data_IF_691842045527
#
_entry.id   IF_691842045527
#
_cell.length_a   1.000
_cell.length_b   1.000
_cell.length_c   1.000
_cell.angle_alpha   90.00
_cell.angle_beta   90.00
_cell.angle_gamma   90.00
#
_symmetry.space_group_name_H-M   'P 1'
#
loop_
_entity.id
_entity.type
_entity.pdbx_description
1 polymer ?
#
# COMPACT_ATOMS: atom_id res chain seq x y z
N UNK A 1 -52.15 12.73 -20.39
CA UNK A 1 -53.05 12.75 -18.77
C UNK A 1 -52.12 11.64 -18.01
N UNK A 2 -51.39 11.85 -17.31
CA UNK A 2 -50.78 11.08 -16.27
C UNK A 2 -51.77 10.36 -15.42
N UNK A 3 -52.09 8.63 -15.08
CA UNK A 3 -52.41 7.95 -14.35
C UNK A 3 -51.35 7.31 -13.86
N UNK A 4 -50.52 6.97 -12.74
CA UNK A 4 -49.98 5.85 -12.70
C UNK A 4 -50.16 6.04 -11.02
N UNK A 5 -51.05 5.27 -10.64
CA UNK A 5 -50.79 5.35 -8.61
C UNK A 5 -49.45 5.09 -8.52
N UNK A 6 -48.91 5.66 -7.09
CA UNK A 6 -47.97 5.51 -6.12
C UNK A 6 -48.44 4.01 -5.82
N UNK A 7 -46.99 3.60 -5.43
CA UNK A 7 -47.48 2.12 -4.55
C UNK A 7 -47.68 3.13 -2.61
N UNK A 8 -48.72 1.84 -2.36
CA UNK A 8 -48.85 2.05 -1.33
C UNK A 8 -47.68 1.63 -0.14
N UNK A 9 -47.56 2.90 0.68
CA UNK A 9 -46.77 2.91 1.95
C UNK A 9 -47.66 1.79 3.19
N UNK A 10 -46.98 0.73 2.86
CA UNK A 10 -47.84 -0.28 4.09
C UNK A 10 -47.02 0.40 5.25
N UNK A 11 -47.80 1.12 6.18
CA UNK A 11 -47.59 1.34 7.43
C UNK A 11 -48.14 0.39 8.04
N UNK A 12 -47.61 -0.54 9.02
CA UNK A 12 -47.77 -1.33 9.87
C UNK A 12 -48.43 -0.63 11.07
N UNK A 13 -49.63 -1.19 11.45
CA UNK A 13 -50.09 -0.20 12.41
C UNK A 13 -49.45 -1.29 13.74
N UNK A 14 -48.75 -0.67 14.50
CA UNK A 14 -48.31 -0.87 15.97
C UNK A 14 -49.15 -0.39 16.74
N UNK A 15 -50.08 -1.80 17.54
CA UNK A 15 -51.11 -1.79 18.46
C UNK A 15 -50.55 -1.33 19.72
N UNK A 16 -51.06 -0.36 20.25
CA UNK A 16 -50.78 0.08 21.62
C UNK A 16 -50.37 -1.03 22.98
N UNK A 17 -49.48 -0.46 23.46
CA UNK A 17 -49.65 -1.32 25.14
C UNK A 17 -48.04 -0.96 25.78
N UNK A 18 -48.37 0.03 26.39
CA UNK A 18 -46.87 0.15 27.50
C UNK A 18 -46.01 1.25 26.72
N UNK A 19 -46.24 2.61 27.71
CA UNK A 19 -44.56 3.52 27.95
C UNK A 19 -44.04 3.24 28.60
N UNK A 20 -43.07 2.78 28.37
CA UNK A 20 -41.50 2.99 28.71
C UNK A 20 -40.52 2.58 27.65
N UNK A 21 -39.78 3.47 27.52
CA UNK A 21 -38.76 3.81 26.02
C UNK A 21 -38.85 4.11 25.04
N UNK A 22 -39.08 6.02 25.71
CA UNK A 22 -38.95 6.76 24.46
C UNK A 22 -37.83 7.19 24.04
N UNK A 23 -36.77 7.27 24.47
CA UNK A 23 -35.32 8.02 24.37
C UNK A 23 -34.53 7.04 22.96
N UNK A 24 -35.36 6.12 22.67
CA UNK A 24 -34.08 5.24 22.25
C UNK A 24 -34.46 5.03 20.49
N UNK A 25 -35.80 5.71 20.18
CA UNK A 25 -35.96 5.62 18.72
C UNK A 25 -36.31 6.53 17.93
N UNK A 26 -35.16 7.39 18.25
CA UNK A 26 -35.15 8.62 17.63
C UNK A 26 -33.59 9.23 17.17
N UNK A 27 -32.41 8.00 16.95
CA UNK A 27 -31.69 8.29 15.97
C UNK A 27 -32.60 7.55 14.83
N UNK A 28 -32.60 8.13 14.01
CA UNK A 28 -32.60 8.13 12.37
C UNK A 28 -31.51 8.27 11.87
N UNK A 29 -30.55 6.32 12.34
CA UNK A 29 -29.33 6.33 11.49
C UNK A 29 -29.76 6.25 10.27
N UNK A 30 -29.42 7.46 9.24
CA UNK A 30 -29.18 7.61 8.13
C UNK A 30 -27.71 6.68 7.58
N UNK A 31 -28.70 5.33 7.60
CA UNK A 31 -27.68 4.44 6.77
C UNK A 31 -27.75 4.96 5.66
N UNK A 32 -27.06 4.86 5.14
CA UNK A 32 -26.59 6.05 3.26
C UNK A 32 -26.99 4.18 3.12
N UNK A 33 -28.37 4.25 2.02
CA UNK A 33 -29.23 3.24 1.26
C UNK A 33 -28.22 2.97 -0.05
N UNK A 34 -27.14 2.36 0.23
CA UNK A 34 -26.23 2.14 -0.85
C UNK A 34 -27.46 1.44 -2.33
N UNK A 35 -28.34 0.50 -1.61
CA UNK A 35 -28.71 0.11 -2.41
C UNK A 35 -29.70 0.72 -3.01
N UNK A 36 -30.19 2.18 -2.67
CA UNK A 36 -31.22 3.20 -3.69
C UNK A 36 -29.79 3.99 -4.54
N UNK A 37 -28.56 4.18 -4.63
CA UNK A 37 -27.23 4.25 -5.72
C UNK A 37 -27.19 3.50 -6.64
N UNK A 38 -26.90 2.52 -6.31
CA UNK A 38 -27.12 0.57 -7.12
C UNK A 38 -28.10 1.03 -7.95
N UNK A 39 -29.35 1.37 -7.54
CA UNK A 39 -30.62 1.03 -8.45
C UNK A 39 -30.85 1.62 -9.35
N UNK A 40 -30.01 2.93 -9.33
CA UNK A 40 -29.95 3.51 -10.64
C UNK A 40 -29.20 3.62 -11.84
N UNK A 41 -28.14 2.31 -11.78
CA UNK A 41 -27.33 2.55 -13.11
C UNK A 41 -27.43 1.40 -13.66
N UNK A 42 -28.24 1.47 -14.51
CA UNK A 42 -28.20 -0.28 -15.69
C UNK A 42 -26.85 -1.17 -15.08
N UNK A 43 -27.08 -2.29 -15.02
CA UNK A 43 -26.18 -3.40 -14.90
C UNK A 43 -24.83 -3.62 -15.69
N UNK A 44 -25.12 -2.95 -17.08
CA UNK A 44 -24.01 -3.24 -18.08
C UNK A 44 -23.17 -1.91 -17.67
N UNK A 45 -23.87 -0.95 -17.16
CA UNK A 45 -22.57 0.49 -16.84
C UNK A 45 -22.20 0.32 -15.38
N UNK A 46 -22.82 -0.42 -14.51
CA UNK A 46 -22.30 -0.48 -13.32
C UNK A 46 -21.02 -2.45 -13.65
N UNK A 47 -21.21 -2.88 -13.93
CA UNK A 47 -19.89 -4.05 -15.02
C UNK A 47 -18.87 -3.22 -15.32
N UNK A 48 -19.13 -2.23 -16.54
CA UNK A 48 -18.02 -1.19 -17.09
C UNK A 48 -17.45 -0.48 -15.86
N UNK A 49 -17.71 0.07 -15.05
CA UNK A 49 -17.44 0.76 -13.91
C UNK A 49 -16.48 -0.36 -13.11
N UNK A 50 -16.79 -1.67 -12.86
CA UNK A 50 -16.23 -2.12 -12.07
C UNK A 50 -15.09 -2.69 -12.84
N UNK A 51 -15.48 -2.84 -14.24
CA UNK A 51 -14.03 -3.25 -14.73
C UNK A 51 -12.82 -2.07 -15.06
N UNK A 52 -12.91 -1.06 -14.94
CA UNK A 52 -12.01 -0.12 -14.55
C UNK A 52 -11.81 0.19 -13.52
N UNK A 53 -12.23 0.02 -12.32
CA UNK A 53 -11.80 -0.37 -10.87
C UNK A 53 -10.85 -1.39 -10.76
N UNK A 54 -11.18 -2.43 -11.31
CA UNK A 54 -10.23 -3.60 -11.34
C UNK A 54 -8.93 -4.07 -12.38
N UNK A 55 -9.16 -3.16 -13.32
CA UNK A 55 -8.06 -2.85 -13.93
C UNK A 55 -7.01 -1.73 -14.09
N UNK A 56 -7.53 -0.62 -12.86
CA UNK A 56 -6.61 0.35 -11.84
C UNK A 56 -5.99 -0.81 -10.97
N UNK A 57 -6.65 -1.53 -9.80
CA UNK A 57 -6.14 -2.34 -9.69
C UNK A 57 -4.95 -3.43 -9.97
N UNK A 58 -5.24 -4.25 -11.20
CA UNK A 58 -4.28 -4.92 -11.84
C UNK A 58 -2.94 -3.74 -12.14
N UNK A 59 -3.43 -2.81 -12.67
CA UNK A 59 -2.13 -1.69 -12.99
C UNK A 59 -1.12 -1.70 -12.05
N UNK A 60 -1.90 -1.07 -10.55
CA UNK A 60 -1.11 -1.41 -9.39
C UNK A 60 -0.51 -2.64 -9.26
N UNK A 61 -0.85 -3.30 -8.82
CA UNK A 61 -0.36 -4.89 -8.52
C UNK A 61 0.67 -5.25 -9.64
N UNK A 62 0.59 -4.86 -10.42
CA UNK A 62 1.70 -5.67 -11.60
C UNK A 62 2.64 -4.51 -11.51
N UNK A 63 2.83 -3.20 -11.06
CA UNK A 63 3.76 -2.63 -10.53
C UNK A 63 5.06 -3.14 -10.36
N UNK A 64 6.15 -3.30 -10.54
CA UNK A 64 7.34 -3.60 -9.55
C UNK A 64 7.43 -2.58 -8.69
N UNK A 65 7.99 -3.20 -7.55
CA UNK A 65 8.40 -1.89 -6.05
C UNK A 65 9.10 -1.48 -7.06
N UNK A 66 9.07 0.23 -6.17
CA UNK A 66 9.40 1.22 -6.38
C UNK A 66 11.35 1.25 -6.44
N UNK A 67 11.90 1.98 -6.84
CA UNK A 67 13.33 1.55 -7.17
C UNK A 67 14.44 3.19 -7.08
N UNK A 68 15.28 2.96 -5.96
CA UNK A 68 16.11 4.46 -6.00
C UNK A 68 16.38 5.02 -6.99
N UNK A 69 16.01 6.22 -7.41
CA UNK A 69 16.30 6.91 -9.03
C UNK A 69 15.31 6.18 -10.05
N UNK A 70 14.59 5.67 -9.95
CA UNK A 70 13.11 5.30 -11.12
C UNK A 70 12.73 6.30 -11.04
N UNK A 71 12.41 6.55 -12.56
CA UNK A 71 11.40 7.91 -13.11
C UNK A 71 10.15 7.27 -12.70
N UNK A 72 8.96 7.86 -12.54
CA UNK A 72 8.01 7.47 -12.46
C UNK A 72 7.46 6.98 -13.58
N UNK A 73 6.46 5.96 -13.14
CA UNK A 73 5.79 5.10 -14.26
C UNK A 73 5.39 5.65 -15.34
N UNK A 74 6.03 5.36 -16.68
CA UNK A 74 5.76 6.21 -17.56
C UNK A 74 3.92 5.72 -18.24
N UNK A 75 3.44 6.93 -18.86
CA UNK A 75 2.06 6.82 -19.62
C UNK A 75 1.44 5.80 -20.35
N UNK A 76 2.89 4.85 -21.03
CA UNK A 76 2.67 4.02 -21.99
C UNK A 76 2.76 2.68 -21.21
N UNK A 77 3.06 2.38 -19.80
CA UNK A 77 2.59 1.54 -18.55
C UNK A 77 1.74 1.10 -18.65
N UNK A 78 0.98 2.06 -18.04
CA UNK A 78 -0.43 2.05 -17.67
C UNK A 78 -1.62 1.90 -18.71
N UNK A 79 -1.58 1.97 -20.03
CA UNK A 79 -1.77 1.87 -21.28
C UNK A 79 -1.55 0.00 -21.66
N UNK A 80 -0.42 -0.09 -21.04
CA UNK A 80 -0.08 -1.53 -21.49
C UNK A 80 -0.93 -2.31 -20.61
N UNK A 81 -0.37 -2.08 -19.01
CA UNK A 81 -1.50 -2.99 -18.60
C UNK A 81 -3.06 -2.83 -18.22
N UNK A 82 -3.92 -2.14 -19.54
CA UNK A 82 -5.28 -1.75 -19.77
C UNK A 82 -5.06 -2.96 -20.76
N UNK A 83 -4.53 -2.67 -21.80
CA UNK A 83 -4.47 -3.90 -22.62
C UNK A 83 -4.08 -5.00 -22.14
N UNK A 84 -2.94 -5.32 -21.16
CA UNK A 84 -3.18 -6.93 -20.95
C UNK A 84 -4.36 -7.56 -20.03
N UNK A 85 -5.01 -6.53 -19.34
CA UNK A 85 -6.03 -6.80 -18.14
C UNK A 85 -7.18 -7.14 -19.42
N UNK A 86 -7.31 -6.54 -20.15
CA UNK A 86 -8.64 -6.25 -21.11
C UNK A 86 -8.61 -7.76 -22.19
N UNK A 87 -7.29 -8.36 -22.46
CA UNK A 87 -6.68 -9.47 -23.18
C UNK A 87 -7.19 -10.58 -22.24
N UNK A 88 -6.52 -10.90 -20.67
CA UNK A 88 -6.99 -11.51 -19.98
C UNK A 88 -8.42 -11.72 -19.99
N UNK A 89 -8.93 -10.07 -19.77
CA UNK A 89 -10.81 -10.36 -19.36
C UNK A 89 -11.32 -11.18 -20.62
N UNK A 90 -10.99 -10.85 -21.62
CA UNK A 90 -11.60 -11.59 -22.92
C UNK A 90 -10.92 -13.29 -23.38
N UNK A 91 -10.15 -13.70 -22.71
CA UNK A 91 -9.35 -14.60 -22.39
C UNK A 91 -10.33 -15.64 -21.76
N UNK A 92 -10.44 -15.37 -20.52
CA UNK A 92 -11.52 -15.49 -19.43
C UNK A 92 -12.66 -15.82 -19.96
N UNK A 93 -13.43 -15.25 -20.24
CA UNK A 93 -14.87 -15.11 -21.00
C UNK A 93 -14.58 -16.20 -22.03
N UNK A 94 -13.75 -16.48 -23.30
CA UNK A 94 -13.47 -17.47 -23.90
C UNK A 94 -13.80 -18.55 -23.51
N UNK A 95 -12.91 -19.07 -22.57
CA UNK A 95 -12.64 -20.27 -21.92
C UNK A 95 -14.02 -20.94 -21.16
N UNK A 96 -14.49 -20.15 -20.17
CA UNK A 96 -15.49 -20.58 -19.37
C UNK A 96 -17.02 -20.62 -20.64
N UNK A 97 -17.05 -19.25 -21.44
CA UNK A 97 -17.89 -20.03 -22.29
C UNK A 97 -17.64 -21.51 -23.35
N UNK A 98 -16.44 -22.06 -23.29
CA UNK A 98 -15.68 -22.81 -23.87
C UNK A 98 -16.40 -24.23 -23.07
N UNK A 99 -16.63 -24.02 -21.70
CA UNK A 99 -16.13 -25.13 -20.68
C UNK A 99 -15.86 -25.30 -19.72
N UNK A 100 -14.78 -24.61 -19.70
CA UNK A 100 -13.96 -24.44 -18.71
C UNK A 100 -14.84 -23.75 -17.28
N UNK A 101 -14.67 -24.30 -16.20
CA UNK A 101 -14.69 -23.88 -14.49
C UNK A 101 -14.50 -22.71 -14.08
N UNK A 102 -15.17 -21.87 -13.94
CA UNK A 102 -14.66 -20.43 -13.54
C UNK A 102 -13.66 -20.34 -12.25
N UNK A 103 -13.71 -21.42 -11.42
CA UNK A 103 -12.72 -22.58 -10.53
C UNK A 103 -11.09 -22.30 -11.03
N UNK A 104 -11.27 -23.06 -12.32
CA UNK A 104 -9.70 -23.53 -12.80
C UNK A 104 -9.24 -22.26 -13.07
N UNK A 105 -9.94 -21.40 -13.59
CA UNK A 105 -9.57 -20.60 -14.49
C UNK A 105 -8.61 -19.37 -13.69
N UNK A 106 -9.41 -19.30 -12.18
CA UNK A 106 -9.14 -18.72 -10.89
C UNK A 106 -8.09 -18.92 -10.61
N UNK A 107 -7.75 -20.56 -10.47
CA UNK A 107 -6.46 -21.27 -9.59
C UNK A 107 -5.26 -20.64 -11.34
N UNK A 108 -5.26 -20.65 -12.39
CA UNK A 108 -4.64 -20.46 -13.19
C UNK A 108 -4.05 -18.67 -12.99
N UNK A 109 -5.12 -17.89 -13.26
CA UNK A 109 -5.06 -16.51 -12.91
C UNK A 109 -4.07 -16.24 -11.51
N UNK A 110 -4.52 -16.67 -10.54
CA UNK A 110 -3.33 -16.53 -9.23
C UNK A 110 -2.06 -17.35 -9.05
N UNK A 111 -1.57 -18.14 -9.83
CA UNK A 111 -0.77 -18.62 -10.67
C UNK A 111 0.39 -17.96 -11.57
N UNK A 112 -0.05 -17.30 -11.99
CA UNK A 112 -0.41 -16.40 -13.37
C UNK A 112 0.33 -15.00 -12.67
N UNK A 113 -0.87 -14.40 -12.09
CA UNK A 113 -0.64 -13.40 -11.06
C UNK A 113 0.89 -12.71 -10.63
N UNK A 114 1.76 -12.58 -11.43
CA UNK A 114 3.40 -11.93 -10.66
C UNK A 114 4.03 -12.65 -9.73
N UNK A 115 4.85 -13.37 -10.00
CA UNK A 115 5.77 -13.74 -9.00
C UNK A 115 6.02 -13.23 -7.63
N UNK A 116 5.42 -11.89 -7.43
CA UNK A 116 6.54 -10.97 -6.48
C UNK A 116 5.40 -10.75 -5.62
N UNK A 117 4.08 -10.37 -5.98
CA UNK A 117 3.02 -9.95 -5.36
C UNK A 117 2.87 -10.80 -4.26
N UNK A 118 1.87 -10.62 -3.07
CA UNK A 118 1.87 -11.04 -1.87
C UNK A 118 0.36 -11.89 -2.12
N UNK A 119 0.44 -13.43 -1.84
CA UNK A 119 -0.39 -13.91 -1.69
C UNK A 119 -2.27 -14.12 -1.46
N UNK A 120 -2.50 -12.69 -0.58
CA UNK A 120 -3.49 -12.43 -0.56
C UNK A 120 -4.40 -11.69 -1.59
N UNK A 121 -3.10 -10.98 -2.00
CA UNK A 121 -3.36 -9.95 -3.22
C UNK A 121 -4.03 -10.56 -4.38
N UNK A 122 -3.09 -11.69 -4.32
CA UNK A 122 -3.35 -12.68 -5.44
C UNK A 122 -4.91 -13.32 -5.70
N UNK A 123 -5.17 -14.27 -4.36
CA UNK A 123 -6.42 -14.43 -4.33
C UNK A 123 -7.42 -13.32 -4.25
N UNK A 124 -7.22 -12.48 -3.70
CA UNK A 124 -8.34 -11.47 -3.85
C UNK A 124 -8.71 -10.93 -5.01
N UNK A 125 -7.39 -11.01 -5.75
CA UNK A 125 -7.57 -10.15 -7.08
C UNK A 125 -8.05 -11.59 -7.98
N UNK A 126 -7.87 -12.25 -8.14
CA UNK A 126 -8.19 -13.53 -8.81
C UNK A 126 -9.56 -13.45 -8.71
N UNK A 127 -10.08 -13.60 -7.63
CA UNK A 127 -11.89 -14.61 -6.86
C UNK A 127 -12.04 -12.90 -7.72
N UNK A 128 -12.30 -11.62 -7.05
CA UNK A 128 -12.68 -10.26 -7.92
C UNK A 128 -12.76 -10.74 -9.33
N UNK A 129 -12.28 -10.83 -9.73
CA UNK A 129 -11.76 -11.07 -11.42
C UNK A 129 -12.33 -11.92 -11.77
N UNK A 130 -13.04 -12.93 -11.46
CA UNK A 130 -13.79 -14.00 -11.99
C UNK A 130 -14.97 -14.11 -11.79
N UNK A 131 -15.72 -13.38 -10.38
CA UNK A 131 -16.65 -12.55 -10.13
C UNK A 131 -17.29 -12.00 -10.81
N UNK A 132 -16.35 -11.09 -11.23
CA UNK A 132 -16.30 -9.74 -12.51
C UNK A 132 -17.03 -10.52 -13.76
N UNK A 133 -16.05 -11.31 -13.98
CA UNK A 133 -16.28 -12.40 -15.39
C UNK A 133 -17.62 -13.00 -15.27
N UNK A 134 -18.07 -13.42 -14.35
CA UNK A 134 -19.01 -14.52 -14.32
C UNK A 134 -20.86 -13.44 -14.60
N UNK A 135 -20.40 -12.18 -13.55
CA UNK A 135 -21.55 -11.52 -13.72
C UNK A 135 -21.84 -10.85 -15.19
N UNK A 136 -20.58 -10.45 -15.86
CA UNK A 136 -21.05 -10.16 -17.26
C UNK A 136 -21.19 -11.34 -18.11
N UNK A 137 -20.78 -12.39 -18.15
CA UNK A 137 -21.45 -13.71 -18.53
C UNK A 137 -23.24 -13.97 -18.88
N UNK A 138 -23.38 -13.90 -16.92
CA UNK A 138 -24.77 -14.05 -16.27
C UNK A 138 -25.74 -13.11 -17.16
N UNK A 139 -25.33 -11.82 -17.51
CA UNK A 139 -25.84 -10.21 -17.58
C UNK A 139 -26.23 -10.52 -19.69
N UNK A 140 -25.53 -11.41 -20.28
CA UNK A 140 -25.39 -11.52 -21.86
C UNK A 140 -26.47 -12.64 -21.61
N UNK A 141 -26.29 -13.73 -21.26
CA UNK A 141 -27.51 -14.92 -21.03
C UNK A 141 -29.23 -14.26 -20.51
N UNK A 142 -29.28 -12.98 -20.45
CA UNK A 142 -30.15 -12.38 -19.66
C UNK A 142 -30.80 -12.71 -18.41
N UNK A 143 -29.82 -13.39 -17.31
CA UNK A 143 -29.95 -13.76 -15.64
C UNK A 143 -29.22 -12.99 -15.19
N UNK A 144 -30.60 -11.99 -15.31
CA UNK A 144 -30.40 -10.48 -14.65
C UNK A 144 -29.87 -10.46 -12.78
N UNK A 145 -30.75 -11.66 -11.84
CA UNK A 145 -31.06 -11.45 -11.10
C UNK A 145 -29.70 -12.02 -10.07
N UNK A 146 -29.13 -13.55 -11.10
CA UNK A 146 -28.01 -14.00 -10.69
C UNK A 146 -26.65 -13.65 -10.93
N UNK A 147 -26.64 -12.66 -11.66
CA UNK A 147 -25.26 -11.42 -11.95
C UNK A 147 -25.81 -10.32 -11.02
N UNK A 148 -27.07 -9.49 -10.95
CA UNK A 148 -26.30 -9.43 -9.02
C UNK A 148 -26.31 -9.71 -8.05
N UNK A 149 -26.64 -11.04 -7.98
CA UNK A 149 -25.93 -11.96 -6.65
C UNK A 149 -24.07 -12.21 -7.17
N UNK A 150 -23.59 -12.17 -8.01
CA UNK A 150 -21.94 -12.49 -8.01
C UNK A 150 -21.39 -11.01 -8.02
N UNK A 151 -22.34 -9.73 -8.56
CA UNK A 151 -21.92 -8.52 -7.94
C UNK A 151 -22.03 -8.43 -6.29
N UNK A 152 -22.96 -9.18 -5.84
CA UNK A 152 -22.72 -8.58 -4.51
C UNK A 152 -21.42 -9.30 -3.50
N UNK A 153 -20.94 -10.72 -4.21
CA UNK A 153 -20.11 -11.44 -4.20
C UNK A 153 -18.58 -10.51 -4.18
N UNK A 154 -18.63 -10.38 -5.26
CA UNK A 154 -17.49 -9.02 -5.92
C UNK A 154 -17.39 -7.80 -4.79
N UNK A 155 -18.42 -7.06 -4.59
CA UNK A 155 -18.46 -6.00 -3.20
C UNK A 155 -18.29 -6.83 -1.87
N UNK A 156 -18.45 -7.53 -1.87
CA UNK A 156 -17.85 -8.50 -0.12
C UNK A 156 -16.17 -8.64 -0.37
N UNK A 157 -15.62 -8.37 -1.32
CA UNK A 157 -14.18 -8.55 -1.72
C UNK A 157 -13.23 -7.09 -1.46
N UNK A 158 -13.75 -6.39 -2.32
CA UNK A 158 -13.21 -5.08 -2.84
C UNK A 158 -12.51 -4.49 -1.99
N UNK A 159 -13.33 -3.92 -0.45
CA UNK A 159 -12.75 -3.62 0.75
C UNK A 159 -11.35 -4.65 1.11
N UNK A 160 -11.57 -5.68 1.06
CA UNK A 160 -10.51 -6.89 1.24
C UNK A 160 -9.03 -7.04 0.70
N UNK A 161 -9.47 -6.36 -0.41
CA UNK A 161 -8.22 -6.42 -1.53
C UNK A 161 -8.05 -5.14 -1.90
N UNK A 162 -8.57 -3.83 -1.71
CA UNK A 162 -8.29 -2.58 -1.00
C UNK A 162 -7.03 -2.69 0.11
N UNK A 163 -7.63 -3.05 1.19
CA UNK A 163 -6.80 -2.99 2.41
C UNK A 163 -5.70 -3.64 1.90
N UNK A 164 -5.25 -5.10 1.16
CA UNK A 164 -4.22 -6.03 1.19
C UNK A 164 -3.26 -4.69 0.13
N UNK A 165 -3.51 -4.01 -0.78
CA UNK A 165 -3.13 -3.81 -1.87
C UNK A 165 -2.33 -2.29 -0.93
N UNK A 166 -3.09 -1.65 0.18
CA UNK A 166 -2.86 -0.76 0.88
C UNK A 166 -1.41 -1.31 2.11
N UNK A 167 -1.82 -2.28 2.15
CA UNK A 167 -0.66 -2.76 2.81
C UNK A 167 0.64 -3.53 2.16
N UNK A 168 0.64 -3.76 1.06
CA UNK A 168 1.98 -4.32 0.22
C UNK A 168 2.47 -2.60 -0.34
N UNK A 169 1.78 -1.97 -0.34
CA UNK A 169 1.91 -0.37 -0.73
C UNK A 169 3.06 0.68 0.10
N UNK A 170 2.57 -0.19 1.86
CA UNK A 170 3.55 0.46 2.74
C UNK A 170 4.36 -0.26 2.58
N UNK A 171 4.67 -1.69 2.24
CA UNK A 171 5.87 -2.71 2.88
C UNK A 171 6.73 -2.14 1.49
N UNK A 172 6.19 -1.94 0.29
CA UNK A 172 7.23 -0.78 -0.59
C UNK A 172 7.80 0.12 -0.20
N UNK A 173 7.31 1.04 0.87
CA UNK A 173 7.33 2.38 1.07
C UNK A 173 8.45 1.90 2.13
N UNK A 174 8.70 1.23 3.41
CA UNK A 174 9.45 0.85 4.20
C UNK A 174 10.85 -0.07 3.44
N UNK A 175 10.56 -0.66 2.52
CA UNK A 175 11.78 -1.21 2.01
C UNK A 175 12.79 -0.07 1.33
N UNK A 176 11.95 1.29 0.38
CA UNK A 176 12.74 1.73 -0.11
C UNK A 176 13.51 2.94 1.06
N UNK A 177 12.75 3.27 1.76
CA UNK A 177 12.99 4.02 3.33
C UNK A 177 14.41 3.34 3.61
N UNK A 178 14.18 1.99 3.77
CA UNK A 178 15.41 1.50 4.39
C UNK A 178 16.94 1.25 3.09
N UNK A 179 16.65 0.88 2.47
CA UNK A 179 17.79 1.18 0.83
C UNK A 179 18.03 2.55 0.82
N UNK A 180 16.94 3.30 1.39
CA UNK A 180 17.90 5.08 0.94
C UNK A 180 18.27 5.03 2.54
N UNK A 181 18.42 4.73 3.52
CA UNK A 181 19.38 4.71 4.97
C UNK A 181 20.37 4.10 4.56
N UNK A 182 20.26 3.27 3.91
CA UNK A 182 21.60 2.32 3.39
C UNK A 182 22.41 2.93 2.55
N UNK A 183 22.08 3.94 1.41
CA UNK A 183 22.71 4.44 0.14
C UNK A 183 23.28 5.35 1.01
N UNK A 184 22.60 5.87 2.39
CA UNK A 184 22.95 7.11 2.96
C UNK A 184 24.43 7.29 3.75
N UNK A 185 24.06 5.47 4.24
CA UNK A 185 25.07 5.27 5.73
C UNK A 185 26.14 4.75 4.28
N UNK A 186 26.00 4.49 3.28
CA UNK A 186 27.32 4.16 2.50
C UNK A 186 28.17 5.43 1.64
N UNK A 187 27.21 6.41 1.43
CA UNK A 187 28.12 7.63 0.87
C UNK A 187 28.53 8.43 2.32
N UNK A 188 27.67 8.79 3.36
CA UNK A 188 29.21 9.01 4.96
C UNK A 188 29.67 8.27 5.10
N UNK A 189 30.26 6.86 4.63
CA UNK A 189 31.48 6.09 5.21
C UNK A 189 32.87 6.74 5.42
N UNK A 190 32.54 7.77 4.68
CA UNK A 190 34.21 8.73 4.38
C UNK A 190 34.05 9.31 6.45
N UNK A 191 32.73 9.82 6.93
CA UNK A 191 32.90 10.48 7.95
C UNK A 191 32.47 9.80 9.44
N UNK A 192 32.22 8.29 8.90
CA UNK A 192 32.84 7.41 9.64
C UNK A 192 34.27 7.29 10.33
N UNK A 193 34.98 7.36 9.01
CA UNK A 193 36.67 6.92 9.25
C UNK A 193 36.90 8.22 10.08
N UNK A 194 36.69 9.37 9.20
CA UNK A 194 36.75 10.91 9.87
C UNK A 194 36.80 10.74 11.78
N UNK A 195 35.79 10.34 11.99
CA UNK A 195 35.17 10.14 13.92
C UNK A 195 35.90 9.49 14.37
N UNK A 196 36.43 8.38 13.40
CA UNK A 196 37.44 7.14 14.42
C UNK A 196 39.01 8.35 14.29
N UNK A 197 39.20 9.09 13.25
CA UNK A 197 40.53 9.77 13.36
C UNK A 197 40.51 10.62 14.78
N UNK A 198 39.34 11.35 14.58
CA UNK A 198 39.07 12.36 16.02
C UNK A 198 38.80 11.75 17.12
N UNK A 199 38.55 10.37 17.29
CA UNK A 199 38.56 9.58 18.30
C UNK A 199 39.73 9.46 19.11
N UNK A 200 40.59 8.95 18.40
CA UNK A 200 42.00 9.32 18.72
C UNK A 200 42.61 10.44 19.01
N UNK A 201 42.42 11.68 17.65
CA UNK A 201 43.31 12.66 17.84
C UNK A 201 42.66 13.87 19.18
N UNK A 202 41.40 13.84 19.56
CA UNK A 202 40.95 14.74 20.27
C UNK A 202 40.19 14.08 21.83
N UNK A 203 41.04 12.73 21.91
CA UNK A 203 40.81 12.24 23.15
C UNK A 203 41.38 12.70 24.89
N UNK A 204 40.73 13.17 25.53
CA UNK A 204 40.55 13.66 26.17
C UNK A 204 41.79 12.78 27.22
N UNK A 205 42.49 13.04 28.18
CA UNK A 205 43.70 12.35 29.06
C UNK A 205 42.79 11.31 29.91
N UNK A 206 41.89 11.44 30.48
CA UNK A 206 41.06 10.49 31.32
C UNK A 206 39.90 9.86 30.40
N UNK A 207 40.76 9.60 29.21
CA UNK A 207 39.75 9.00 28.24
C UNK A 207 38.31 10.13 27.70
N UNK A 208 37.12 9.11 26.91
CA UNK A 208 35.96 9.31 26.71
C UNK A 208 34.81 9.31 27.66
N UNK A 209 34.75 10.00 29.02
CA UNK A 209 33.05 9.97 29.75
C UNK A 209 32.02 9.02 28.97
N UNK A 210 31.36 9.66 28.08
CA UNK A 210 30.24 8.90 27.82
C UNK A 210 30.35 9.55 25.84
N UNK A 211 29.35 8.31 25.29
CA UNK A 211 28.93 8.41 23.91
C UNK A 211 28.55 9.84 23.77
N UNK A 212 27.62 10.28 24.45
CA UNK A 212 26.64 11.55 24.53
C UNK A 212 27.62 12.76 24.61
N UNK A 213 28.54 12.59 25.41
CA UNK A 213 29.80 14.03 25.51
C UNK A 213 30.75 13.83 24.58
N UNK A 214 30.98 12.67 23.64
CA UNK A 214 32.21 12.61 22.49
C UNK A 214 31.37 12.93 21.21
N UNK A 215 30.02 12.58 21.23
CA UNK A 215 29.52 12.89 20.07
C UNK A 215 29.04 14.70 20.17
N UNK A 216 28.73 15.20 21.61
CA UNK A 216 28.40 16.60 21.46
C UNK A 216 29.72 17.27 21.15
N UNK A 217 31.30 16.59 21.66
CA UNK A 217 32.51 17.65 21.51
C UNK A 217 33.07 17.13 19.70
N UNK A 218 32.64 15.77 19.40
CA UNK A 218 32.89 15.63 18.27
C UNK A 218 32.28 16.24 17.26
N UNK A 219 31.13 16.42 17.36
CA UNK A 219 30.36 16.93 16.05
C UNK A 219 30.45 17.77 14.89
N UNK A 220 30.95 18.90 15.43
CA UNK A 220 30.79 19.96 14.46
C UNK A 220 31.98 20.19 13.96
N UNK A 221 33.57 19.03 14.42
CA UNK A 221 34.92 18.68 13.43
C UNK A 221 33.93 17.50 12.37
N UNK A 222 33.06 16.82 12.39
CA UNK A 222 32.70 16.04 11.63
C UNK A 222 31.80 16.61 10.30
N UNK A 223 31.02 17.71 10.97
CA UNK A 223 30.19 18.25 10.18
C UNK A 223 31.02 19.24 8.95
N UNK A 224 31.94 20.13 9.69
CA UNK A 224 33.19 20.39 9.04
C UNK A 224 33.89 20.16 7.89
N UNK A 225 34.18 18.94 8.40
CA UNK A 225 34.85 18.07 7.19
C UNK A 225 33.52 17.25 6.30
N UNK A 226 32.40 17.28 6.56
CA UNK A 226 31.40 16.56 5.39
C UNK A 226 31.45 18.15 4.56
N UNK A 227 31.05 19.38 5.28
CA UNK A 227 31.42 20.59 4.31
C UNK A 227 32.19 20.90 3.19
N UNK A 228 33.27 20.27 3.74
CA UNK A 228 34.28 20.37 2.34
C UNK A 228 34.47 19.47 1.95
N UNK A 229 34.14 18.45 2.02
CA UNK A 229 33.73 17.08 1.03
C UNK A 229 32.91 17.18 0.18
N UNK A 230 33.55 16.65 -1.25
CA UNK A 230 32.75 16.28 -3.21
C UNK A 230 31.16 15.92 -2.55
N UNK A 231 30.64 15.43 -1.41
CA UNK A 231 29.84 14.41 -1.18
C UNK A 231 28.35 15.77 -0.11
N UNK A 232 29.35 16.90 0.02
CA UNK A 232 27.91 17.99 0.46
C UNK A 232 26.94 18.57 -0.35
N UNK A 233 27.17 18.82 -1.87
CA UNK A 233 26.27 18.79 -2.46
C UNK A 233 25.22 17.88 -2.97
N UNK A 234 25.09 16.54 -2.50
CA UNK A 234 24.29 15.20 -2.26
C UNK A 234 23.83 15.14 -1.23
N UNK A 235 24.59 15.20 -0.09
CA UNK A 235 23.57 14.64 1.36
C UNK A 235 24.02 16.03 2.07
N UNK A 236 22.73 16.75 2.34
CA UNK A 236 22.53 17.82 3.18
C UNK A 236 22.55 17.70 4.94
N UNK A 237 23.70 17.76 5.84
CA UNK A 237 23.90 17.59 6.75
C UNK A 237 23.12 18.62 7.84
N UNK A 238 22.59 18.69 8.96
CA UNK A 238 22.59 19.84 10.08
C UNK A 238 23.57 19.35 11.45
N UNK A 239 24.10 19.90 12.35
CA UNK A 239 24.58 19.94 13.34
C UNK A 239 23.69 18.69 14.35
N UNK A 240 22.58 18.05 14.34
CA UNK A 240 21.85 17.16 14.87
C UNK A 240 21.73 16.17 14.51
N UNK A 241 21.98 16.00 13.38
CA UNK A 241 21.80 15.08 11.82
C UNK A 241 23.23 13.82 12.04
N UNK A 242 24.17 15.13 12.13
CA UNK A 242 25.78 14.30 12.84
C UNK A 242 25.90 13.80 14.18
N UNK A 243 25.14 14.73 15.16
CA UNK A 243 25.46 14.29 16.44
C UNK A 243 24.59 12.96 16.42
N UNK A 244 23.57 12.55 16.22
CA UNK A 244 22.71 11.54 16.35
C UNK A 244 23.34 10.73 15.12
N UNK A 245 24.04 10.37 14.40
CA UNK A 245 24.42 9.84 13.16
C UNK A 245 25.77 9.52 14.41
N UNK A 246 26.89 10.02 14.95
CA UNK A 246 28.14 9.75 15.37
C UNK A 246 27.73 8.89 16.75
N UNK A 247 26.35 9.30 17.51
CA UNK A 247 26.04 8.27 19.09
C UNK A 247 25.32 7.05 18.13
N UNK A 248 24.84 7.02 17.02
CA UNK A 248 24.54 5.77 16.57
C UNK A 248 25.89 5.02 16.17
N UNK A 249 26.44 5.58 15.59
CA UNK A 249 28.08 4.38 15.18
C UNK A 249 28.57 3.92 16.68
N UNK A 250 29.01 5.28 17.36
CA UNK A 250 29.59 4.98 18.53
C UNK A 250 28.82 3.44 19.51
N UNK A 251 27.53 3.15 19.52
CA UNK A 251 26.94 2.24 20.17
C UNK A 251 26.81 1.08 19.37
N UNK A 252 26.07 1.28 17.84
CA UNK A 252 25.76 0.41 17.12
C UNK A 252 26.78 -0.35 16.23
N UNK A 253 27.64 0.36 15.36
CA UNK A 253 28.91 -0.06 14.79
C UNK A 253 29.99 -0.27 15.88
N UNK A 254 30.24 -2.10 15.22
CA UNK A 254 31.20 -2.96 16.19
C UNK A 254 32.63 -1.76 15.99
N UNK A 255 33.01 -1.37 14.77
CA UNK A 255 34.60 -1.13 15.08
C UNK A 255 34.25 0.29 15.30
N UNK A 256 33.33 1.32 15.38
CA UNK A 256 33.37 2.25 16.14
C UNK A 256 32.80 1.98 17.65
N UNK A 257 32.16 1.14 18.38
CA UNK A 257 32.00 1.12 19.49
C UNK A 257 33.62 0.53 20.14
N UNK A 258 34.06 -0.53 19.58
CA UNK A 258 35.05 -0.91 20.06
C UNK A 258 36.34 0.22 20.85
N UNK A 259 36.34 0.80 19.45
CA UNK A 259 37.52 1.82 19.52
C UNK A 259 36.95 2.51 20.78
N UNK A 260 35.93 3.29 20.64
CA UNK A 260 35.44 3.95 21.98
C UNK A 260 35.54 3.41 23.01
N UNK A 261 35.21 1.76 23.66
CA UNK A 261 35.65 1.11 24.20
C UNK A 261 36.54 1.72 25.07
N UNK A 262 37.57 1.01 24.21
CA UNK A 262 39.47 1.40 24.41
C UNK A 262 39.60 3.19 25.26
N UNK A 263 39.11 4.18 24.18
CA UNK A 263 39.46 5.30 24.51
C UNK A 263 38.88 5.66 25.96
N UNK A 264 37.84 4.96 26.56
CA UNK A 264 36.81 5.07 27.31
C UNK A 264 37.72 5.43 29.03
N UNK A 265 38.44 4.37 29.16
CA UNK A 265 39.24 4.11 30.06
C UNK A 265 40.90 4.04 30.09
N UNK A 266 41.19 5.47 29.50
CA UNK A 266 42.81 6.20 29.93
C UNK A 266 42.39 6.25 30.62
#
# INVERSE_FOLDING_TARGET
MSNNPLPATTSISEKKEGEYNQHLTNRNLIIPDHYHQISSIPLEDYIEKLKRTLCETYFHISQKPPSIGSSPSKKNEEELANVLFHQEYASAKRKILSGTPASDYQETLELDLCEKIDDKISMFFSTSFIWLVCSDLLAQEGLRDQSWAALVEFASLETRLEDACIAEEKRWEKLLQQEYGRLANQNLRHLKYRLIDLLYEDCPDNGWPSVKVAAYKLHEKVLQFHEQSDQRSVIKLNESDIQRMITNWMNKNKEVNDIFKKLKKL
#
